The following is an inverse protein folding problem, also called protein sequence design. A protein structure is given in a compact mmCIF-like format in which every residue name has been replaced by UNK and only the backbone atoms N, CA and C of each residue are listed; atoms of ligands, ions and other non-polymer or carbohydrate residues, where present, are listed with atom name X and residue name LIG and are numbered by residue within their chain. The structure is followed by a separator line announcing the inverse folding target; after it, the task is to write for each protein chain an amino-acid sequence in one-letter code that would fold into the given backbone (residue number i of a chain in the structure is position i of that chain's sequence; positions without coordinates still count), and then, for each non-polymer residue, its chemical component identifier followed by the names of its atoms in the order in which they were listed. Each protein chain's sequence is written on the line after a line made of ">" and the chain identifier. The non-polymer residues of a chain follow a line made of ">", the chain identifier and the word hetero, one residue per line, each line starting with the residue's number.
data_IF_902935510021
#
_entry.id   IF_902935510021
#
_cell.length_a   1.000
_cell.length_b   1.000
_cell.length_c   1.000
_cell.angle_alpha   90.00
_cell.angle_beta   90.00
_cell.angle_gamma   90.00
#
_symmetry.space_group_name_H-M   'P 1'
#
loop_
_entity.id
_entity.type
_entity.pdbx_description
1 polymer ?
#
# COMPACT_ATOMS: atom_id res chain seq x y z
N UNK A 1 8.88 3.00 16.48
CA UNK A 1 8.28 1.55 16.43
C UNK A 1 6.98 2.01 17.54
N UNK A 2 6.14 0.59 17.43
CA UNK A 2 4.86 0.29 18.27
C UNK A 2 4.61 -0.69 17.98
N UNK A 3 4.89 -1.28 19.52
CA UNK A 3 4.26 -2.82 19.70
C UNK A 3 2.87 -2.25 20.74
N UNK A 4 1.60 -3.89 19.86
CA UNK A 4 0.31 -3.64 20.19
C UNK A 4 0.21 -5.06 20.45
N UNK A 5 -0.19 -5.19 21.57
CA UNK A 5 -1.19 -5.89 22.11
C UNK A 5 -2.48 -6.33 22.18
N UNK A 6 -2.91 -7.34 20.88
CA UNK A 6 -4.05 -7.69 20.62
C UNK A 6 -4.74 -8.81 21.78
N UNK A 7 -6.05 -8.63 22.20
CA UNK A 7 -6.63 -10.15 22.88
C UNK A 7 -7.84 -10.21 22.36
N UNK A 8 -8.89 -10.55 22.35
CA UNK A 8 -10.33 -11.41 21.93
C UNK A 8 -10.74 -9.99 21.94
N UNK A 9 -11.13 -8.70 23.29
CA UNK A 9 -12.26 -8.24 23.61
C UNK A 9 -11.10 -6.42 23.56
N UNK A 10 -9.92 -6.50 23.61
CA UNK A 10 -8.85 -5.15 23.75
C UNK A 10 -7.48 -5.70 22.83
N UNK A 11 -7.58 -4.09 22.52
CA UNK A 11 -5.52 -4.22 22.04
C UNK A 11 -5.34 -3.13 22.97
N UNK A 12 -3.46 -3.01 23.39
CA UNK A 12 -3.12 -2.54 24.40
C UNK A 12 -1.86 -2.21 23.76
N UNK A 13 -1.04 -1.32 24.18
CA UNK A 13 0.34 -0.45 23.80
C UNK A 13 0.94 -1.29 24.81
N UNK A 14 2.19 -2.22 24.41
CA UNK A 14 3.52 -2.43 25.73
C UNK A 14 4.80 -1.98 24.85
N UNK A 15 5.52 -1.69 26.44
CA UNK A 15 6.87 -1.48 25.42
C UNK A 15 7.90 -1.87 25.43
N UNK A 16 8.04 -3.40 25.37
CA UNK A 16 8.97 -4.50 25.20
C UNK A 16 7.80 -5.74 24.48
N UNK A 17 8.25 -6.65 23.65
CA UNK A 17 7.65 -7.85 23.56
C UNK A 17 7.59 -8.50 24.78
N UNK A 18 6.81 -9.30 25.01
CA UNK A 18 6.64 -10.48 25.92
C UNK A 18 7.53 -11.29 26.03
N UNK A 19 7.50 -11.98 26.41
CA UNK A 19 8.36 -13.10 26.50
C UNK A 19 7.66 -14.50 26.13
N UNK A 20 6.49 -14.84 25.58
CA UNK A 20 5.54 -15.69 25.54
C UNK A 20 4.13 -14.66 24.42
N UNK A 21 3.67 -15.44 23.67
CA UNK A 21 2.19 -15.28 23.00
C UNK A 21 1.43 -14.83 23.71
N UNK A 22 0.34 -13.64 23.94
CA UNK A 22 -1.21 -13.72 24.58
C UNK A 22 -1.70 -15.41 24.32
N UNK A 23 -2.27 -15.39 25.80
CA UNK A 23 -2.77 -16.88 25.88
C UNK A 23 -4.18 -16.85 24.42
N UNK A 24 -4.89 -15.84 24.18
CA UNK A 24 -5.86 -15.56 23.42
C UNK A 24 -5.64 -14.34 22.90
N UNK A 25 -5.01 -14.15 21.91
CA UNK A 25 -4.43 -13.20 20.63
C UNK A 25 -3.18 -13.08 20.49
N UNK A 26 -2.53 -11.93 19.49
CA UNK A 26 -1.20 -11.88 19.07
C UNK A 26 -0.78 -10.34 19.24
N UNK A 27 0.66 -10.37 19.01
CA UNK A 27 1.60 -9.35 18.54
C UNK A 27 1.57 -8.36 17.82
N UNK A 28 1.39 -7.47 17.82
CA UNK A 28 1.81 -6.71 16.13
C UNK A 28 2.83 -5.41 16.89
N UNK A 29 3.63 -5.63 15.66
CA UNK A 29 5.27 -4.96 15.62
C UNK A 29 4.98 -4.01 14.64
N UNK A 30 4.53 -2.72 14.93
CA UNK A 30 5.12 -1.40 13.51
C UNK A 30 6.19 -0.93 13.66
N UNK A 31 7.07 -0.81 12.23
CA UNK A 31 8.25 -0.06 12.20
C UNK A 31 8.11 0.83 10.98
N UNK A 32 8.72 2.05 10.82
CA UNK A 32 9.43 2.29 9.75
C UNK A 32 10.74 1.81 9.06
N UNK A 33 10.95 1.87 8.21
CA UNK A 33 11.79 1.06 7.67
C UNK A 33 13.60 1.94 7.90
N UNK A 34 13.36 3.12 8.59
CA UNK A 34 14.41 3.23 8.70
C UNK A 34 14.37 3.48 10.02
N UNK A 35 13.86 2.97 10.86
CA UNK A 35 14.18 1.97 12.29
C UNK A 35 14.61 0.34 12.30
N UNK A 36 14.37 -0.12 11.35
CA UNK A 36 15.00 -1.25 11.10
C UNK A 36 16.12 -1.85 11.51
N UNK A 37 17.01 -1.14 11.25
CA UNK A 37 18.29 -1.44 11.32
C UNK A 37 18.56 -1.69 12.77
N UNK A 38 17.80 -0.66 13.55
CA UNK A 38 18.29 -0.66 15.02
C UNK A 38 17.29 -1.82 16.10
N UNK A 39 16.19 -1.86 15.25
CA UNK A 39 15.32 -3.02 15.71
C UNK A 39 15.47 -4.36 15.46
N UNK A 40 16.63 -4.99 14.84
CA UNK A 40 16.58 -6.15 14.19
C UNK A 40 16.85 -6.89 15.24
N UNK A 41 17.95 -6.78 16.23
CA UNK A 41 17.63 -7.33 17.57
C UNK A 41 16.58 -8.25 18.55
N UNK A 42 15.70 -6.90 18.30
CA UNK A 42 14.03 -6.87 18.99
C UNK A 42 13.25 -7.74 18.06
N UNK A 43 13.40 -7.60 16.75
CA UNK A 43 12.77 -8.52 16.31
C UNK A 43 12.81 -9.86 16.11
N UNK A 44 13.92 -9.93 15.68
CA UNK A 44 14.53 -11.92 15.70
C UNK A 44 14.09 -12.05 17.59
N UNK A 45 14.61 -11.90 18.36
CA UNK A 45 13.91 -12.16 19.76
C UNK A 45 12.42 -12.29 19.60
N UNK A 46 11.73 -11.29 18.97
CA UNK A 46 10.10 -11.15 19.10
C UNK A 46 9.85 -12.37 18.71
N UNK A 47 10.26 -12.47 17.15
CA UNK A 47 10.16 -13.74 16.03
C UNK A 47 10.54 -15.46 16.93
N UNK A 48 11.61 -15.07 17.59
CA UNK A 48 12.12 -16.79 17.90
C UNK A 48 10.95 -17.21 19.35
N UNK A 49 10.51 -16.11 19.95
CA UNK A 49 10.10 -16.56 20.98
C UNK A 49 8.53 -16.73 20.95
N UNK A 50 7.64 -15.45 20.42
CA UNK A 50 6.61 -15.67 20.13
C UNK A 50 6.28 -16.13 18.92
N UNK A 51 6.78 -16.12 17.58
CA UNK A 51 6.58 -16.85 16.52
C UNK A 51 7.00 -18.39 16.24
N UNK A 52 8.37 -18.88 17.12
CA UNK A 52 8.75 -19.95 17.26
C UNK A 52 10.10 -20.13 16.40
N UNK A 53 9.76 -19.18 15.03
CA UNK A 53 11.25 -18.97 14.30
C UNK A 53 12.11 -17.81 14.60
N UNK A 54 13.13 -17.22 14.16
CA UNK A 54 13.63 -15.65 13.79
C UNK A 54 13.59 -15.65 12.23
N UNK A 55 13.47 -14.24 11.80
CA UNK A 55 13.19 -14.01 10.33
C UNK A 55 14.47 -15.13 9.68
N UNK A 56 14.61 -14.96 8.33
CA UNK A 56 15.63 -15.40 7.56
C UNK A 56 16.10 -14.18 6.92
N UNK A 57 17.38 -14.39 6.68
CA UNK A 57 18.34 -13.35 6.59
C UNK A 57 18.23 -12.78 4.90
N UNK A 58 17.21 -13.84 4.30
CA UNK A 58 16.99 -12.90 2.79
C UNK A 58 15.72 -12.22 3.58
N UNK A 59 14.55 -12.39 3.93
CA UNK A 59 13.37 -11.98 4.54
C UNK A 59 13.64 -10.74 4.82
N UNK A 60 14.76 -10.55 6.03
CA UNK A 60 15.20 -9.55 6.28
C UNK A 60 15.80 -8.43 5.32
N UNK A 61 16.25 -9.02 4.29
CA UNK A 61 16.64 -8.24 3.12
C UNK A 61 15.70 -7.42 1.99
N UNK A 62 14.62 -7.95 2.04
CA UNK A 62 13.31 -8.43 1.27
C UNK A 62 12.57 -7.17 2.11
N UNK A 63 12.55 -7.08 3.18
CA UNK A 63 12.01 -6.13 4.05
C UNK A 63 12.77 -4.75 4.42
N UNK A 64 14.10 -4.52 4.05
CA UNK A 64 14.80 -3.59 3.95
C UNK A 64 14.40 -2.76 2.76
N UNK A 65 14.28 -3.84 1.94
CA UNK A 65 14.44 -3.45 0.49
C UNK A 65 13.24 -2.30 0.21
N UNK A 66 13.35 -1.18 0.46
CA UNK A 66 11.96 0.26 -0.60
C UNK A 66 11.76 -0.08 -1.63
N UNK A 67 12.74 -0.75 -2.45
CA UNK A 67 12.14 -0.53 -4.21
C UNK A 67 12.33 -2.35 -4.25
N UNK A 68 11.53 -3.07 -3.69
CA UNK A 68 11.04 -4.24 -3.78
C UNK A 68 9.81 -4.12 -4.62
N UNK A 69 9.42 -5.09 -5.83
CA UNK A 69 8.00 -5.52 -5.88
C UNK A 69 6.81 -5.74 -5.23
N UNK A 70 5.76 -6.19 -5.10
CA UNK A 70 5.07 -6.46 -4.65
C UNK A 70 5.56 -8.71 -4.39
N UNK A 71 5.19 -9.00 -3.38
CA UNK A 71 5.80 -10.56 -3.78
C UNK A 71 5.11 -11.10 -2.54
N UNK A 72 4.85 -12.33 -2.73
CA UNK A 72 4.66 -13.26 -1.64
C UNK A 72 5.56 -14.23 -1.62
N UNK A 73 6.07 -14.90 -0.40
CA UNK A 73 7.11 -16.02 -0.31
C UNK A 73 6.38 -16.80 1.14
N UNK A 74 6.90 -17.70 1.42
CA UNK A 74 6.29 -18.45 2.90
C UNK A 74 7.95 -19.50 3.30
N UNK A 75 7.48 -19.67 4.66
CA UNK A 75 8.55 -20.58 5.39
C UNK A 75 7.50 -21.53 6.12
N UNK A 76 7.59 -22.66 7.03
CA UNK A 76 6.99 -23.12 7.94
C UNK A 76 6.45 -23.02 8.77
N UNK A 77 6.69 -22.09 8.89
CA UNK A 77 6.34 -20.97 10.32
C UNK A 77 5.93 -19.99 10.04
N UNK A 78 5.74 -19.02 8.90
CA UNK A 78 5.55 -18.00 8.75
C UNK A 78 5.41 -17.22 7.27
N UNK A 79 4.51 -16.83 7.00
CA UNK A 79 4.17 -15.41 5.01
C UNK A 79 5.46 -14.74 5.38
N UNK A 80 5.73 -14.47 4.15
CA UNK A 80 6.14 -12.92 4.16
C UNK A 80 5.25 -12.87 2.90
N UNK A 81 5.13 -11.46 3.25
CA UNK A 81 4.10 -10.32 2.10
C UNK A 81 4.63 -9.00 1.77
N UNK A 82 5.30 -8.76 0.80
CA UNK A 82 5.79 -7.24 0.43
C UNK A 82 4.39 -7.14 -0.39
N UNK A 83 4.21 -5.61 -0.08
CA UNK A 83 2.89 -4.91 -0.78
C UNK A 83 3.25 -4.14 -1.38
N UNK A 84 3.56 -3.16 -2.51
CA UNK A 84 3.34 -2.02 -3.22
C UNK A 84 2.42 -1.32 -2.99
N UNK A 85 2.12 -0.25 -2.50
CA UNK A 85 0.86 0.56 -2.37
C UNK A 85 0.83 1.83 -2.96
N UNK A 86 0.19 2.71 -3.27
CA UNK A 86 -0.15 4.13 -3.80
C UNK A 86 0.58 4.70 -2.68
N UNK A 87 1.70 5.37 -2.89
CA UNK A 87 1.91 7.00 -1.83
C UNK A 87 1.09 8.23 -1.63
N UNK A 88 0.75 8.65 -0.37
CA UNK A 88 -0.55 9.23 -0.26
C UNK A 88 0.06 10.78 -0.33
N UNK A 89 -0.52 11.65 -0.63
CA UNK A 89 -0.20 13.45 -0.94
C UNK A 89 0.24 13.61 -0.13
N UNK A 90 1.02 13.66 1.01
CA UNK A 90 1.72 13.73 2.38
C UNK A 90 3.23 12.88 2.27
N UNK A 91 3.11 11.70 2.14
CA UNK A 91 4.33 11.11 1.71
C UNK A 91 5.34 11.95 0.61
N UNK A 92 4.74 11.92 -0.78
CA UNK A 92 5.17 13.07 -1.85
C UNK A 92 5.55 14.02 -1.46
N UNK A 93 5.01 14.94 -0.76
CA UNK A 93 4.95 16.06 -0.03
C UNK A 93 6.32 16.28 0.11
N UNK A 94 6.43 15.34 0.70
CA UNK A 94 7.66 15.02 2.21
C UNK A 94 8.75 14.26 1.51
N UNK A 95 8.63 13.63 -0.01
CA UNK A 95 9.58 13.67 -0.81
C UNK A 95 9.93 12.25 -0.15
N UNK A 96 9.17 11.62 -0.08
CA UNK A 96 9.40 10.15 0.74
C UNK A 96 9.41 9.15 -0.35
N UNK A 97 8.66 9.46 -1.31
CA UNK A 97 9.12 8.57 -2.37
C UNK A 97 10.29 8.40 -3.46
N UNK A 98 11.27 8.99 -3.13
CA UNK A 98 12.61 9.02 -3.94
C UNK A 98 13.25 7.62 -3.53
N UNK A 99 12.75 6.41 -3.11
CA UNK A 99 13.78 5.21 -3.30
C UNK A 99 13.39 4.20 -4.24
N UNK A 100 13.11 4.66 -5.46
CA UNK A 100 13.11 3.72 -6.66
C UNK A 100 12.44 3.88 -7.90
N UNK A 101 13.48 3.73 -8.88
CA UNK A 101 13.48 4.12 -9.88
C UNK A 101 13.95 5.47 -10.65
N UNK A 102 15.09 6.48 -10.38
CA UNK A 102 15.49 7.27 -11.19
C UNK A 102 16.38 6.49 -11.55
N UNK A 103 17.14 6.62 -12.64
CA UNK A 103 18.14 6.35 -13.57
C UNK A 103 18.64 7.23 -13.40
N UNK A 104 20.27 6.94 -13.01
CA UNK A 104 21.16 8.40 -13.41
C UNK A 104 21.29 8.86 -14.38
N UNK A 105 21.13 10.07 -14.48
CA UNK A 105 21.46 11.22 -15.36
C UNK A 105 21.76 12.35 -14.44
N UNK A 106 23.08 12.03 -14.02
CA UNK A 106 24.20 13.38 -13.31
C UNK A 106 24.37 14.38 -14.91
N UNK A 107 23.89 15.17 -14.43
CA UNK A 107 24.02 16.61 -15.02
C UNK A 107 24.71 17.41 -13.81
N UNK A 108 26.52 16.83 -14.03
CA UNK A 108 27.19 18.69 -12.89
C UNK A 108 26.57 19.75 -13.59
N UNK A 109 26.05 20.40 -12.78
CA UNK A 109 26.17 21.94 -12.71
C UNK A 109 26.04 22.63 -11.68
N UNK A 110 26.62 23.70 -11.08
CA UNK A 110 27.40 24.26 -10.19
C UNK A 110 26.15 24.71 -9.05
N UNK A 111 26.71 24.49 -8.09
CA UNK A 111 26.38 25.43 -6.92
C UNK A 111 27.26 26.79 -6.98
N UNK A 112 26.05 27.77 -7.26
CA UNK A 112 25.45 29.54 -6.77
C UNK A 112 24.35 30.28 -7.54
N UNK A 113 23.33 29.76 -7.06
CA UNK A 113 22.04 31.30 -6.97
C UNK A 113 20.97 30.55 -6.08
N UNK A 114 21.15 30.28 -4.57
CA UNK A 114 20.09 29.36 -3.47
C UNK A 114 19.95 30.54 -2.66
N UNK A 115 20.04 31.93 -2.83
CA UNK A 115 19.72 33.04 -1.93
C UNK A 115 19.09 34.17 -2.55
N UNK A 116 18.62 34.18 -3.92
CA UNK A 116 17.37 35.61 -4.07
C UNK A 116 15.67 35.40 -4.34
N UNK A 117 15.31 34.49 -3.66
CA UNK A 117 13.54 33.99 -3.89
C UNK A 117 12.94 34.09 -2.89
N UNK A 118 13.63 35.28 -1.59
CA UNK A 118 12.67 35.18 -0.37
C UNK A 118 12.16 36.87 -0.12
N UNK A 119 11.72 37.35 -0.92
CA UNK A 119 10.99 38.47 -1.04
C UNK A 119 10.49 39.30 -2.36
N UNK A 120 9.35 38.55 -2.21
CA UNK A 120 7.57 39.24 -2.58
C UNK A 120 6.23 38.65 -2.18
N UNK A 121 5.94 39.09 -0.77
CA UNK A 121 4.69 38.28 -0.86
C UNK A 121 3.30 39.81 -1.09
N UNK A 122 2.95 39.48 -1.92
CA UNK A 122 2.29 40.73 -2.20
C UNK A 122 1.29 40.16 -3.65
N UNK A 123 -0.48 39.85 -3.02
CA UNK A 123 -1.53 39.96 -3.84
C UNK A 123 -1.73 40.30 -5.15
N UNK A 124 -2.14 38.79 -5.57
CA UNK A 124 -3.00 39.02 -6.93
C UNK A 124 -3.84 37.74 -6.75
N UNK A 125 -5.10 37.75 -7.08
CA UNK A 125 -5.89 36.76 -7.32
C UNK A 125 -5.50 35.84 -8.92
N UNK A 126 -5.15 34.97 -9.01
CA UNK A 126 -4.54 34.42 -10.30
C UNK A 126 -5.22 33.38 -10.20
N UNK A 127 -5.85 32.94 -11.26
CA UNK A 127 -6.69 31.59 -11.74
C UNK A 127 -5.89 30.50 -11.53
N UNK A 128 -6.72 29.47 -10.96
CA UNK A 128 -5.97 28.05 -11.13
C UNK A 128 -5.59 27.77 -12.33
N UNK A 129 -3.97 27.75 -12.35
CA UNK A 129 -3.53 26.94 -13.82
C UNK A 129 -3.74 25.66 -13.56
N UNK A 130 -5.06 25.08 -13.90
CA UNK A 130 -4.75 23.61 -14.10
C UNK A 130 -3.39 22.59 -14.35
N UNK A 131 -2.35 22.47 -13.62
CA UNK A 131 -1.40 21.67 -13.97
C UNK A 131 -1.67 20.67 -15.12
N UNK A 132 -1.51 21.11 -16.32
CA UNK A 132 -2.53 19.75 -16.85
C UNK A 132 -1.82 18.19 -17.01
N UNK A 133 -2.02 17.34 -16.14
CA UNK A 133 -1.72 15.97 -16.01
C UNK A 133 -0.90 15.93 -14.67
N UNK A 134 -0.53 16.64 -13.88
CA UNK A 134 0.27 16.85 -12.23
C UNK A 134 -0.48 15.32 -11.40
N UNK A 135 -2.18 14.96 -11.33
CA UNK A 135 -2.70 14.04 -10.72
C UNK A 135 -1.78 12.87 -11.41
N UNK A 136 -1.03 12.46 -12.42
CA UNK A 136 -0.44 11.26 -12.53
C UNK A 136 0.81 10.96 -12.41
N UNK A 137 1.43 12.30 -11.88
CA UNK A 137 2.73 12.23 -10.92
C UNK A 137 2.23 11.98 -9.39
N UNK A 138 1.26 11.52 -8.93
CA UNK A 138 0.88 10.94 -7.95
C UNK A 138 0.90 9.50 -7.58
N UNK A 139 0.88 8.87 -9.24
CA UNK A 139 1.24 7.50 -9.66
C UNK A 139 2.90 6.76 -9.41
N UNK A 140 2.89 7.20 -7.81
CA UNK A 140 4.16 6.11 -7.29
C UNK A 140 3.95 5.60 -5.74
N UNK A 141 4.57 4.83 -6.25
CA UNK A 141 4.03 3.74 -4.81
C UNK A 141 5.40 3.59 -4.48
N UNK A 142 5.30 2.40 -2.80
CA UNK A 142 6.07 2.63 -1.48
C UNK A 142 5.88 0.95 -1.24
N UNK A 143 6.98 0.20 -0.96
CA UNK A 143 6.68 -0.86 -0.60
C UNK A 143 6.44 -1.05 0.96
N UNK A 144 5.90 -1.51 1.08
CA UNK A 144 5.36 -2.25 2.91
C UNK A 144 5.30 -3.17 2.59
N UNK A 145 6.66 -4.00 3.90
CA UNK A 145 6.93 -5.68 4.46
C UNK A 145 5.92 -6.46 5.26
N UNK A 146 5.30 -7.27 5.22
CA UNK A 146 4.74 -8.12 6.50
C UNK A 146 5.31 -9.46 6.70
N UNK A 147 5.61 -9.55 8.19
CA UNK A 147 5.80 -10.60 8.34
C UNK A 147 5.06 -11.60 8.97
N UNK A 148 4.15 -12.57 8.81
CA UNK A 148 2.58 -12.96 9.25
C UNK A 148 3.14 -14.26 10.08
N UNK A 149 3.20 -14.59 11.25
CA UNK A 149 3.27 -15.51 12.19
C UNK A 149 1.96 -15.71 12.77
N UNK A 150 1.57 -17.05 13.36
CA UNK A 150 0.11 -17.41 14.04
C UNK A 150 -0.25 -16.50 15.04
N UNK A 151 0.86 -15.99 15.90
CA UNK A 151 0.71 -15.02 16.72
C UNK A 151 1.21 -13.67 16.64
N UNK A 152 2.48 -13.34 16.05
CA UNK A 152 3.12 -12.57 15.59
C UNK A 152 2.70 -12.10 14.30
N UNK A 153 2.69 -10.36 14.19
CA UNK A 153 2.74 -9.63 13.08
C UNK A 153 3.81 -8.85 12.73
N UNK A 154 4.76 -8.45 12.26
CA UNK A 154 5.49 -7.41 11.93
C UNK A 154 5.32 -6.95 10.53
N UNK A 155 5.23 -5.55 10.62
CA UNK A 155 4.96 -5.08 9.61
C UNK A 155 6.20 -3.73 9.32
N UNK A 156 6.80 -3.76 8.35
CA UNK A 156 7.85 -2.86 7.28
C UNK A 156 7.06 -1.70 7.26
N UNK A 157 7.21 -0.56 7.24
CA UNK A 157 6.39 0.45 6.92
C UNK A 157 7.80 0.80 5.89
N UNK A 158 6.78 2.01 5.01
CA UNK A 158 7.75 3.84 4.42
C UNK A 158 8.10 4.19 5.40
N UNK A 159 9.54 5.19 5.43
CA UNK A 159 10.15 5.77 6.08
C UNK A 159 9.52 6.71 6.59
N UNK A 160 9.12 7.11 7.98
CA UNK A 160 8.08 8.58 8.39
C UNK A 160 6.66 8.27 8.09
N UNK A 161 6.47 6.66 7.89
CA UNK A 161 4.82 6.58 8.25
C UNK A 161 4.20 6.62 8.98
N UNK A 162 3.32 7.13 9.45
CA UNK A 162 2.29 7.87 10.47
C UNK A 162 0.87 6.63 10.18
N UNK A 163 1.11 5.73 9.54
CA UNK A 163 0.11 4.72 9.10
C UNK A 163 -0.45 4.03 10.32
N UNK A 164 0.49 3.40 10.72
CA UNK A 164 0.10 2.64 12.02
C UNK A 164 -0.84 3.72 13.43
N UNK A 165 -0.47 4.97 13.79
CA UNK A 165 -1.36 5.34 14.37
C UNK A 165 -2.48 5.90 13.53
N UNK A 166 -2.89 5.90 12.58
CA UNK A 166 -4.46 6.04 12.28
C UNK A 166 -4.95 4.44 11.80
N UNK A 167 -4.49 3.50 11.53
CA UNK A 167 -5.01 2.33 11.64
C UNK A 167 -5.23 2.00 13.23
N UNK A 168 -4.24 2.19 13.91
CA UNK A 168 -4.51 1.88 15.43
C UNK A 168 -5.77 2.42 15.82
N UNK A 169 -5.46 4.12 15.63
CA UNK A 169 -6.85 5.29 16.11
C UNK A 169 -8.50 4.29 15.26
N UNK A 170 -8.29 3.88 14.64
CA UNK A 170 -9.42 3.31 13.78
C UNK A 170 -10.06 2.10 14.31
N UNK A 171 -9.24 1.49 14.63
CA UNK A 171 -9.63 0.24 15.38
C UNK A 171 -10.05 0.32 16.72
N UNK A 172 -9.44 1.31 17.13
CA UNK A 172 -10.20 1.71 18.82
C UNK A 172 -10.94 2.57 18.58
N UNK A 173 -11.46 2.84 17.38
CA UNK A 173 -13.02 4.20 17.71
C UNK A 173 -13.78 2.84 17.14
N UNK A 174 -13.53 1.99 16.09
CA UNK A 174 -14.80 0.56 16.02
C UNK A 174 -14.87 -0.12 17.26
N UNK A 175 -14.02 -0.50 17.85
CA UNK A 175 -14.12 -1.02 19.56
C UNK A 175 -15.10 -0.56 20.31
N UNK A 176 -15.00 1.15 20.36
CA UNK A 176 -15.23 1.91 21.44
C UNK A 176 -17.09 1.89 20.96
N UNK A 177 -17.33 2.13 19.78
CA UNK A 177 -18.59 2.45 18.66
C UNK A 177 -19.49 0.96 19.19
N UNK A 178 -18.96 -0.21 19.21
CA UNK A 178 -19.96 -1.29 19.95
C UNK A 178 -20.26 -1.73 21.33
N UNK A 179 -21.95 -0.90 21.19
CA UNK A 179 -22.31 -1.45 22.79
C UNK A 179 -22.60 -2.17 23.40
N UNK A 180 -22.54 -3.10 21.93
CA UNK A 180 -22.79 -4.71 22.13
C UNK A 180 -21.68 -6.00 21.90
N UNK A 181 -21.87 -6.35 23.12
CA UNK A 181 -20.50 -7.27 23.30
C UNK A 181 -20.55 -8.28 21.86
N UNK A 182 -21.59 -8.92 21.08
CA UNK A 182 -21.09 -9.81 20.14
C UNK A 182 -20.78 -8.91 18.76
N UNK A 183 -21.30 -7.59 18.67
CA UNK A 183 -20.75 -6.77 17.28
C UNK A 183 -19.04 -6.00 17.66
N UNK A 184 -18.90 -5.90 18.75
CA UNK A 184 -17.40 -5.77 19.30
C UNK A 184 -16.24 -6.94 18.50
N UNK A 185 -16.45 -7.81 18.98
CA UNK A 185 -15.62 -8.84 18.72
C UNK A 185 -15.55 -9.19 17.07
N UNK A 186 -16.10 -9.05 16.13
CA UNK A 186 -16.56 -8.80 15.00
C UNK A 186 -15.17 -7.89 14.20
N UNK A 187 -15.56 -6.72 15.07
CA UNK A 187 -14.40 -5.14 14.61
C UNK A 187 -13.11 -5.69 14.97
N UNK A 188 -12.32 -6.14 15.91
CA UNK A 188 -10.86 -6.16 16.56
C UNK A 188 -10.32 -7.43 15.13
N UNK A 189 -9.27 -7.12 14.68
CA UNK A 189 -8.99 -8.15 14.03
C UNK A 189 -8.35 -9.54 14.94
N UNK A 190 -8.61 -11.05 14.37
CA UNK A 190 -8.67 -11.91 15.10
C UNK A 190 -7.37 -13.15 14.73
N UNK A 191 -6.30 -12.59 13.94
CA UNK A 191 -5.21 -13.21 13.84
C UNK A 191 -4.21 -11.87 13.12
N UNK A 192 -2.92 -12.10 13.02
CA UNK A 192 -1.88 -11.76 12.54
C UNK A 192 -2.50 -11.45 10.95
N UNK A 193 -2.77 -12.65 9.91
CA UNK A 193 -3.19 -12.09 8.96
C UNK A 193 -4.49 -11.67 8.70
N UNK A 194 -5.47 -11.95 9.31
CA UNK A 194 -6.81 -10.44 9.11
C UNK A 194 -6.51 -9.19 9.72
N UNK A 195 -5.01 -8.36 10.24
CA UNK A 195 -4.94 -7.33 10.80
C UNK A 195 -4.13 -6.99 9.11
N UNK A 196 -3.05 -8.02 8.66
CA UNK A 196 -2.66 -7.48 7.21
C UNK A 196 -3.48 -7.31 6.19
N UNK A 197 -4.22 -8.75 6.27
CA UNK A 197 -5.24 -8.06 4.80
C UNK A 197 -5.62 -7.12 5.19
N UNK A 198 -6.54 -6.67 6.22
CA UNK A 198 -7.25 -4.95 6.30
C UNK A 198 -6.56 -3.77 5.90
N UNK A 199 -5.23 -4.01 6.61
CA UNK A 199 -3.98 -2.49 6.28
C UNK A 199 -3.84 -2.80 4.54
N UNK A 200 -3.60 -3.72 3.96
CA UNK A 200 -3.50 -4.09 2.57
C UNK A 200 -4.79 -3.44 1.99
N UNK A 201 -5.84 -4.12 2.16
CA UNK A 201 -7.34 -3.66 1.41
C UNK A 201 -7.54 -1.88 1.80
N UNK A 202 -6.35 -1.36 2.71
CA UNK A 202 -6.92 0.24 2.71
C UNK A 202 -5.86 0.90 2.15
N UNK A 203 -4.59 -0.08 2.05
CA UNK A 203 -3.46 0.60 0.98
C UNK A 203 -4.36 0.92 -0.73
N UNK A 204 -4.91 -0.20 -1.04
CA UNK A 204 -5.76 -0.75 -1.89
C UNK A 204 -6.63 0.80 -2.16
N UNK A 205 -7.42 0.71 -1.44
CA UNK A 205 -8.61 1.97 -0.81
C UNK A 205 -7.71 3.43 -1.74
N UNK A 206 -6.61 3.39 -1.15
CA UNK A 206 -5.91 4.45 -1.62
C UNK A 206 -5.81 5.33 -2.79
N UNK A 207 -6.06 4.25 -3.63
CA UNK A 207 -6.35 4.54 -5.01
C UNK A 207 -7.67 5.15 -5.29
N UNK A 208 -8.64 5.22 -4.53
CA UNK A 208 -10.29 5.48 -4.92
C UNK A 208 -9.62 7.31 -4.52
N UNK A 209 -8.77 7.88 -4.26
CA UNK A 209 -8.44 9.13 -3.98
C UNK A 209 -7.86 9.96 -5.06
N UNK A 210 -7.31 9.09 -6.02
CA UNK A 210 -6.78 10.06 -7.44
C UNK A 210 -7.95 9.77 -8.70
N UNK A 211 -8.67 8.38 -8.38
CA UNK A 211 -9.95 7.88 -9.27
C UNK A 211 -10.07 8.56 -10.18
N UNK A 212 -10.83 9.83 -9.87
CA UNK A 212 -12.24 10.50 -10.15
C UNK A 212 -11.25 11.23 -10.84
N UNK A 213 -10.17 12.05 -10.26
CA UNK A 213 -9.32 12.97 -10.78
C UNK A 213 -8.63 12.75 -12.20
N UNK A 214 -7.93 11.29 -12.12
CA UNK A 214 -7.25 10.73 -13.47
C UNK A 214 -8.60 10.81 -14.39
N UNK A 215 -9.55 10.39 -14.35
CA UNK A 215 -11.12 9.84 -14.79
C UNK A 215 -11.13 11.19 -15.54
N UNK A 216 -11.16 12.61 -14.82
CA UNK A 216 -11.28 13.52 -15.44
C UNK A 216 -10.66 14.35 -16.37
N UNK A 217 -9.19 14.52 -15.98
CA UNK A 217 -7.98 14.43 -16.80
C UNK A 217 -8.12 14.02 -18.08
N UNK A 218 -8.16 12.73 -18.31
CA UNK A 218 -7.86 12.15 -19.55
C UNK A 218 -9.55 12.46 -20.56
N UNK A 219 -10.80 12.50 -19.83
CA UNK A 219 -11.92 13.04 -20.77
C UNK A 219 -11.46 14.20 -21.03
N UNK A 220 -10.86 15.51 -20.62
CA UNK A 220 -10.94 16.89 -20.72
C UNK A 220 -9.72 16.59 -21.91
N UNK A 221 -8.46 15.69 -21.72
CA UNK A 221 -7.34 15.95 -23.27
C UNK A 221 -8.10 15.12 -24.06
N UNK A 222 -9.21 13.70 -23.59
CA UNK A 222 -10.17 13.80 -24.91
C UNK A 222 -11.06 14.62 -25.82
N UNK A 223 -11.52 15.52 -25.50
CA UNK A 223 -12.36 16.63 -25.65
C UNK A 223 -11.42 17.50 -26.19
N UNK A 224 -10.51 17.74 -26.04
CA UNK A 224 -9.52 19.02 -26.72
C UNK A 224 -8.81 18.30 -28.10
N UNK A 225 -8.66 16.44 -28.27
CA UNK A 225 -7.97 15.86 -29.20
C UNK A 225 -9.06 15.55 -30.50
N UNK A 226 -10.43 15.49 -29.63
CA UNK A 226 -11.30 15.29 -30.97
C UNK A 226 -12.08 16.84 -31.39
N UNK A 227 -11.57 18.04 -30.66
CA UNK A 227 -12.08 18.90 -31.33
C UNK A 227 -11.22 19.77 -32.61
N UNK A 228 -11.66 19.29 -33.61
CA UNK A 228 -11.09 19.81 -34.80
C UNK A 228 -10.82 21.05 -35.13
N UNK A 229 -10.99 22.50 -33.79
CA UNK A 229 -10.70 23.42 -33.80
C UNK A 229 -9.98 24.04 -32.92
N UNK A 230 -9.38 23.18 -32.39
CA UNK A 230 -8.80 23.03 -31.06
C UNK A 230 -7.32 22.28 -31.69
N UNK A 231 -5.91 23.09 -30.90
CA UNK A 231 -4.44 22.86 -31.75
C UNK A 231 -4.26 21.88 -30.02
N UNK A 232 -4.28 20.85 -29.88
CA UNK A 232 -3.71 19.72 -28.85
C UNK A 232 -2.23 20.37 -28.56
N UNK A 233 -2.19 20.81 -27.58
CA UNK A 233 -0.72 21.08 -27.24
C UNK A 233 -0.03 20.55 -25.60
N UNK A 234 -0.87 19.24 -24.80
CA UNK A 234 -0.34 18.55 -24.25
C UNK A 234 0.54 17.40 -24.07
N UNK A 235 0.85 16.91 -25.59
CA UNK A 235 1.81 16.23 -25.99
C UNK A 235 2.47 15.36 -25.10
N UNK A 236 3.15 16.05 -24.07
CA UNK A 236 4.50 15.43 -22.79
C UNK A 236 3.34 15.37 -22.14
N UNK A 237 2.64 15.33 -21.35
CA UNK A 237 1.82 15.15 -20.51
C UNK A 237 1.14 13.85 -20.26
N UNK A 238 0.48 14.42 -21.58
CA UNK A 238 -0.48 12.98 -22.07
C UNK A 238 0.15 11.70 -22.23
N UNK A 239 1.35 11.86 -22.93
CA UNK A 239 2.59 10.46 -22.77
C UNK A 239 3.28 9.82 -21.74
N UNK A 240 3.10 10.94 -21.09
CA UNK A 240 3.71 11.01 -19.20
C UNK A 240 2.93 9.93 -18.49
N UNK A 241 1.12 10.66 -18.98
CA UNK A 241 0.31 10.02 -17.80
C UNK A 241 0.03 8.50 -18.77
N UNK A 242 0.34 8.25 -19.46
CA UNK A 242 0.17 7.30 -20.16
C UNK A 242 1.16 5.81 -19.67
N UNK A 243 2.39 6.73 -19.51
CA UNK A 243 3.77 6.22 -18.76
C UNK A 243 2.91 5.47 -17.65
N UNK A 244 2.54 6.48 -16.52
CA UNK A 244 2.11 6.40 -15.30
C UNK A 244 0.98 5.10 -15.15
N UNK A 245 -0.25 5.24 -15.90
CA UNK A 245 -1.34 4.31 -16.00
C UNK A 245 -0.12 3.02 -16.49
N UNK A 246 0.81 2.29 -16.87
CA UNK A 246 1.12 1.42 -17.42
C UNK A 246 1.72 1.04 -16.08
N UNK A 247 3.00 2.47 -15.63
CA UNK A 247 3.25 1.70 -14.30
C UNK A 247 2.23 1.19 -13.63
N UNK A 248 1.28 1.89 -13.16
CA UNK A 248 -0.29 1.48 -12.48
C UNK A 248 -0.83 -0.33 -12.58
N UNK A 249 -0.65 -0.19 -13.85
CA UNK A 249 -0.85 -1.69 -14.20
C UNK A 249 0.02 -2.72 -14.06
N UNK A 250 1.13 -2.27 -14.19
CA UNK A 250 2.31 -3.45 -13.87
C UNK A 250 2.10 -3.33 -12.07
N UNK A 251 1.86 -2.07 -11.43
CA UNK A 251 1.85 -2.07 -9.94
C UNK A 251 0.79 -3.62 -9.65
N UNK A 252 -0.72 -3.28 -10.11
CA UNK A 252 -1.79 -4.07 -9.61
C UNK A 252 -1.92 -5.43 -10.20
N UNK A 253 -0.37 -5.72 -11.33
CA UNK A 253 -0.55 -7.21 -11.61
C UNK A 253 0.44 -8.22 -10.43
N UNK A 254 1.51 -7.06 -10.31
CA UNK A 254 2.07 -7.84 -9.21
C UNK A 254 1.41 -7.55 -7.59
N UNK A 255 0.53 -7.01 -7.62
CA UNK A 255 -0.13 -7.08 -6.34
C UNK A 255 -1.52 -8.19 -6.31
N UNK A 256 -2.46 -8.03 -7.39
CA UNK A 256 -3.14 -8.97 -7.94
C UNK A 256 -2.34 -10.17 -7.63
N UNK A 257 -1.02 -11.03 -8.06
CA UNK A 257 -0.17 -12.07 -8.03
C UNK A 257 0.15 -12.69 -6.27
N UNK A 258 0.82 -11.42 -6.18
CA UNK A 258 1.51 -11.44 -4.57
C UNK A 258 -0.02 -11.89 -3.59
N UNK A 259 -1.11 -11.45 -3.54
CA UNK A 259 -2.54 -11.67 -2.88
C UNK A 259 -2.56 -13.12 -3.10
N UNK A 260 -3.04 -13.32 -4.61
CA UNK A 260 -3.32 -14.76 -5.10
C UNK A 260 -2.66 -15.76 -4.67
N UNK A 261 -1.50 -15.76 -4.76
CA UNK A 261 -0.51 -16.69 -4.27
C UNK A 261 -0.64 -17.24 -2.44
N UNK A 262 -0.79 -15.56 -1.96
CA UNK A 262 -1.27 -15.45 -0.32
C UNK A 262 -2.45 -16.59 -0.39
N UNK A 263 -3.43 -15.98 -0.68
CA UNK A 263 -5.16 -16.93 -0.52
C UNK A 263 -4.83 -18.41 -1.09
N UNK A 264 -4.21 -18.58 -1.75
CA UNK A 264 -3.66 -20.39 -2.04
C UNK A 264 -3.29 -20.59 -0.70
N UNK A 265 -2.18 -19.97 -0.40
CA UNK A 265 -1.48 -20.48 0.70
C UNK A 265 -2.44 -20.85 2.08
N UNK A 266 -3.20 -19.88 2.08
CA UNK A 266 -4.48 -19.65 2.97
C UNK A 266 -5.24 -20.77 3.43
N UNK A 267 -5.74 -21.42 1.99
CA UNK A 267 -6.59 -22.18 1.74
C UNK A 267 -5.79 -23.57 2.23
N UNK A 268 -5.30 -23.57 1.94
CA UNK A 268 -4.11 -24.74 1.85
C UNK A 268 -3.43 -25.18 3.14
N UNK A 269 -3.40 -24.27 4.03
CA UNK A 269 -3.10 -24.52 5.39
C UNK A 269 -4.19 -25.26 6.12
N UNK A 270 -3.78 -26.64 6.89
CA UNK A 270 -4.27 -27.39 7.88
C UNK A 270 -4.53 -26.81 9.10
N UNK A 271 -6.16 -27.28 8.64
CA UNK A 271 -6.71 -26.68 9.97
C UNK A 271 -6.03 -26.92 11.16
N UNK A 272 -5.40 -25.89 12.25
CA UNK A 272 -4.70 -25.92 13.17
C UNK A 272 -5.26 -27.28 14.09
N UNK A 273 -4.50 -28.07 14.20
CA UNK A 273 -4.60 -29.12 15.74
C UNK A 273 -4.86 -28.61 16.83
N UNK A 274 -4.50 -27.63 17.45
CA UNK A 274 -4.20 -26.96 18.40
C UNK A 274 -5.74 -26.25 18.74
N UNK A 275 -6.53 -26.12 17.47
CA UNK A 275 -8.13 -25.39 18.18
C UNK A 275 -8.42 -26.02 18.55
N UNK A 276 -9.87 -25.92 20.05
CA UNK A 276 -10.27 -26.51 20.61
C UNK A 276 -11.13 -27.07 20.07
N UNK A 277 -11.94 -25.80 18.61
CA UNK A 277 -12.91 -26.15 17.98
C UNK A 277 -12.94 -26.77 16.39
N UNK A 278 -12.85 -27.68 15.72
CA UNK A 278 -12.50 -27.75 14.17
C UNK A 278 -13.47 -26.57 13.02
N UNK A 279 -14.82 -26.49 14.55
CA UNK A 279 -15.58 -25.97 13.68
C UNK A 279 -15.11 -24.40 13.11
N UNK A 280 -15.06 -23.36 14.34
CA UNK A 280 -14.13 -22.17 14.57
C UNK A 280 -13.21 -22.10 13.91
N UNK A 281 -12.39 -23.14 13.19
CA UNK A 281 -10.57 -23.08 12.79
C UNK A 281 -11.27 -22.81 10.89
N UNK A 282 -12.33 -23.96 10.93
CA UNK A 282 -12.75 -23.67 9.60
C UNK A 282 -13.27 -22.23 9.03
N UNK A 283 -14.28 -22.04 10.06
CA UNK A 283 -14.59 -20.50 10.04
C UNK A 283 -13.69 -19.12 9.82
N UNK A 284 -12.71 -19.56 10.64
CA UNK A 284 -11.43 -18.30 10.95
C UNK A 284 -10.89 -18.35 9.20
N UNK A 285 -10.65 -19.87 8.71
CA UNK A 285 -10.10 -19.76 7.37
C UNK A 285 -11.18 -19.39 6.14
N UNK A 286 -12.11 -19.57 6.42
CA UNK A 286 -13.17 -19.11 5.52
C UNK A 286 -13.34 -17.63 5.35
N UNK A 287 -13.32 -16.96 6.60
CA UNK A 287 -12.99 -15.88 6.82
C UNK A 287 -11.82 -15.36 5.95
N UNK A 288 -11.04 -15.31 6.13
CA UNK A 288 -9.47 -14.87 5.87
C UNK A 288 -9.37 -14.95 4.33
N UNK A 289 -10.00 -15.94 4.00
CA UNK A 289 -10.24 -16.65 2.52
C UNK A 289 -11.07 -15.44 1.55
N UNK A 290 -12.18 -15.05 2.33
CA UNK A 290 -12.83 -13.95 2.23
C UNK A 290 -12.46 -12.84 1.27
N UNK A 291 -11.44 -12.59 2.86
CA UNK A 291 -11.03 -10.90 3.19
C UNK A 291 -10.15 -10.99 1.90
N UNK A 292 -9.05 -12.01 1.71
CA UNK A 292 -7.79 -11.90 0.63
C UNK A 292 -8.22 -11.77 -0.81
N UNK A 293 -9.40 -12.79 -0.94
CA UNK A 293 -10.26 -12.47 -2.35
C UNK A 293 -10.95 -11.17 -2.26
N UNK A 294 -11.48 -10.13 -1.41
CA UNK A 294 -11.96 -8.59 -1.25
C UNK A 294 -10.95 -8.46 -2.17
N UNK A 295 -9.45 -8.24 -1.06
CA UNK A 295 -8.30 -7.89 -1.65
C UNK A 295 -8.20 -7.74 -3.44
N UNK A 296 -8.26 -9.05 -3.94
CA UNK A 296 -7.64 -9.40 -5.12
C UNK A 296 -8.92 -8.85 -5.52
N UNK A 297 -10.18 -8.87 -5.46
CA UNK A 297 -11.39 -8.09 -6.19
C UNK A 297 -10.98 -6.27 -6.61
N UNK A 298 -10.34 -6.10 -5.50
CA UNK A 298 -10.10 -4.20 -5.73
C UNK A 298 -9.27 -4.00 -6.40
N UNK A 299 -8.14 -4.99 -6.27
CA UNK A 299 -6.83 -4.52 -6.88
C UNK A 299 -7.41 -4.76 -8.60
N UNK A 300 -8.02 -5.78 -8.88
CA UNK A 300 -8.85 -5.95 -10.17
C UNK A 300 -9.49 -4.88 -10.64
N UNK A 301 -10.18 -4.01 -9.74
CA UNK A 301 -11.21 -3.00 -9.75
C UNK A 301 -10.33 -1.68 -10.54
N UNK A 302 -8.93 -1.60 -9.60
CA UNK A 302 -7.67 -0.69 -10.52
C UNK A 302 -7.29 -1.22 -11.43
N UNK A 303 -6.56 -1.80 -11.34
CA UNK A 303 -6.23 -2.47 -12.85
C UNK A 303 -7.12 -2.22 -14.12
N UNK A 304 -8.07 -2.76 -13.75
CA UNK A 304 -9.60 -2.54 -15.29
C UNK A 304 -9.95 -1.18 -15.55
N UNK A 305 -9.78 -0.20 -13.97
CA UNK A 305 -10.41 1.42 -14.58
C UNK A 305 -8.79 2.01 -15.30
N UNK A 306 -7.25 1.64 -14.84
CA UNK A 306 -5.88 1.66 -15.50
C UNK A 306 -6.40 1.74 -17.05
N UNK A 307 -6.38 0.67 -17.01
CA UNK A 307 -6.63 -0.08 -19.07
C UNK A 307 -7.40 0.43 -19.35
N UNK A 308 -8.72 0.90 -19.09
CA UNK A 308 -9.93 1.68 -19.59
C UNK A 308 -9.26 3.47 -19.72
N UNK A 309 -8.45 3.96 -19.07
CA UNK A 309 -7.98 5.37 -19.06
C UNK A 309 -7.20 5.42 -20.21
N UNK A 310 -5.79 4.28 -20.21
CA UNK A 310 -5.18 4.12 -21.31
C UNK A 310 -5.69 3.93 -22.44
N UNK A 311 -6.66 2.99 -22.67
CA UNK A 311 -7.38 2.57 -23.86
C UNK A 311 -8.20 3.95 -24.39
N UNK A 312 -8.57 4.84 -23.46
CA UNK A 312 -9.49 6.02 -24.41
C UNK A 312 -8.54 6.82 -24.43
N UNK A 313 -7.21 7.39 -23.96
CA UNK A 313 -6.13 8.00 -23.95
C UNK A 313 -5.49 7.76 -25.41
N UNK A 314 -5.32 6.70 -25.80
CA UNK A 314 -4.65 5.99 -27.54
C UNK A 314 -6.06 6.16 -28.21
N UNK A 315 -7.06 5.78 -27.92
CA UNK A 315 -8.38 6.00 -28.69
C UNK A 315 -8.43 7.41 -29.61
N UNK A 316 -8.31 8.11 -28.32
CA UNK A 316 -8.36 9.95 -29.19
C UNK A 316 -7.35 10.22 -29.40
N UNK A 317 -6.23 9.66 -29.42
CA UNK A 317 -5.03 9.99 -30.16
C UNK A 317 -4.79 9.83 -31.43
N UNK A 318 -5.20 7.95 -31.78
CA UNK A 318 -5.86 7.89 -33.10
C UNK A 318 -6.40 8.63 -34.29
N UNK A 319 -7.61 8.84 -33.34
CA UNK A 319 -9.04 9.82 -33.96
C UNK A 319 -8.15 11.27 -34.71
N UNK A 320 -7.29 11.72 -33.47
CA UNK A 320 -6.87 12.84 -33.95
C UNK A 320 -5.93 12.78 -35.15
N UNK A 321 -4.99 11.90 -35.43
CA UNK A 321 -4.12 11.98 -36.31
C UNK A 321 -4.49 11.04 -37.69
N UNK A 322 -5.99 10.63 -37.18
CA UNK A 322 -6.83 9.81 -38.59
C UNK A 322 -7.46 11.06 -39.59
N UNK A 323 -7.66 12.32 -38.38
CA UNK A 323 -8.70 13.77 -38.73
C UNK A 323 -7.32 14.36 -39.61
N UNK A 324 -6.57 14.47 -39.05
CA UNK A 324 -5.66 15.78 -39.90
C UNK A 324 -4.84 15.04 -40.71
N UNK A 325 -4.52 13.71 -41.21
CA UNK A 325 -4.06 13.21 -42.42
C UNK A 325 -5.31 13.20 -43.46
N UNK A 326 -6.43 13.47 -43.48
CA UNK A 326 -7.84 13.14 -44.71
C UNK A 326 -7.81 15.24 -44.75
#
# INVERSE_FOLDING_TARGET
>A
MHLVEFTADSLRFVETPPEAAPEHGFLWIFLGRDELSGAWPLLQQAAQCIGGSPLLDLHCRDLANASHDSYYDYTSVYDLVIFRRLATQQEIALGLDHGGNGGDLAGNGDDKDAEALAASSSSSKSHAAHHHGAVFERIRSLATGFAVYDRLLISVHPKGCRGGDAIIRRLLEDAKQGSDINTARSRLPSSPADLALRMINEMVDGYLEIRRELGTQIKVWQTELLNAHSRFTHWNALMNARSQLHALEDLCDEQHDAIQEWLDALREQPLDAFDADPGQALMRQDHLSARARDVVEHVDRVLRHAQRLNQTAETAVQIHFSAQGN
#
